data_IF_698373159566
#
_entry.id   IF_698373159566
#
_cell.length_a   1.000
_cell.length_b   1.000
_cell.length_c   1.000
_cell.angle_alpha   90.00
_cell.angle_beta   90.00
_cell.angle_gamma   90.00
#
_symmetry.space_group_name_H-M   'P 1'
#
loop_
_entity.id
_entity.type
_entity.pdbx_description
1 polymer ?
#
# COMPACT_ATOMS: atom_id res chain seq x y z
N UNK A 1 -15.71 -6.47 9.81
CA UNK A 1 -16.38 -7.54 9.13
C UNK A 1 -15.13 -8.05 7.78
N UNK A 2 -14.67 -9.63 8.07
CA UNK A 2 -13.55 -10.03 6.61
C UNK A 2 -14.54 -10.00 6.04
N UNK A 3 -13.31 -9.73 4.87
CA UNK A 3 -13.65 -9.02 3.16
C UNK A 3 -12.64 -10.48 2.43
N UNK A 4 -13.11 -11.26 1.89
CA UNK A 4 -12.37 -12.23 1.14
C UNK A 4 -11.31 -11.77 0.18
N UNK A 5 -11.76 -10.32 -0.13
CA UNK A 5 -11.06 -10.12 -1.03
C UNK A 5 -9.41 -9.42 -0.80
N UNK A 6 -10.25 -9.16 0.59
CA UNK A 6 -9.17 -8.32 1.00
C UNK A 6 -8.79 -8.78 2.56
N UNK A 7 -8.02 -9.91 2.58
CA UNK A 7 -8.32 -11.20 3.93
C UNK A 7 -6.59 -10.27 4.63
N UNK A 8 -6.19 -9.51 4.00
CA UNK A 8 -4.64 -8.91 4.80
C UNK A 8 -4.81 -7.54 5.08
N UNK A 9 -3.73 -7.03 6.06
CA UNK A 9 -3.87 -5.80 6.38
C UNK A 9 -2.41 -5.15 6.42
N UNK A 10 -1.75 -4.31 6.12
CA UNK A 10 -0.93 -3.16 5.66
C UNK A 10 -0.96 -2.15 6.39
N UNK A 11 0.08 -1.48 7.24
CA UNK A 11 0.38 -0.27 7.40
C UNK A 11 1.58 0.21 6.88
N UNK A 12 1.02 1.53 6.42
CA UNK A 12 2.59 2.67 5.90
C UNK A 12 3.25 3.48 6.48
N UNK A 13 4.55 3.17 6.34
CA UNK A 13 5.49 3.99 6.97
C UNK A 13 6.28 5.00 5.93
N UNK A 14 6.47 5.96 6.87
CA UNK A 14 7.52 7.19 5.43
C UNK A 14 8.25 7.24 6.18
N UNK A 15 9.30 7.92 5.17
CA UNK A 15 10.82 7.99 5.91
C UNK A 15 10.35 9.57 6.05
N UNK A 16 10.84 10.24 7.81
CA UNK A 16 10.75 11.82 7.83
C UNK A 16 11.90 12.34 6.89
N UNK A 17 11.87 13.19 6.93
CA UNK A 17 12.35 14.06 6.01
C UNK A 17 12.64 15.94 6.67
N UNK A 18 13.90 15.78 6.71
CA UNK A 18 14.05 17.57 7.38
C UNK A 18 13.23 18.85 6.68
N UNK A 19 13.64 20.23 7.20
CA UNK A 19 12.97 21.25 6.05
C UNK A 19 13.90 21.27 4.97
N UNK A 20 14.84 20.61 4.52
CA UNK A 20 15.76 20.79 3.28
C UNK A 20 14.93 19.57 2.50
N UNK A 21 13.74 18.88 2.54
CA UNK A 21 13.60 17.80 2.37
C UNK A 21 14.19 16.07 2.12
N UNK A 22 15.13 16.57 3.09
CA UNK A 22 16.20 15.15 3.02
C UNK A 22 16.07 14.43 3.67
N UNK A 23 15.83 12.96 4.24
CA UNK A 23 16.22 11.71 5.30
C UNK A 23 16.38 12.27 6.35
N UNK A 24 16.08 12.33 7.46
CA UNK A 24 16.44 12.14 8.92
C UNK A 24 17.10 11.06 9.09
N UNK A 25 17.91 11.03 9.34
CA UNK A 25 19.31 9.76 9.65
C UNK A 25 19.41 9.93 10.90
N UNK A 26 19.23 8.43 11.49
CA UNK A 26 19.52 7.92 12.97
C UNK A 26 21.00 8.13 13.41
N UNK A 27 21.08 7.50 14.61
CA UNK A 27 22.61 7.27 14.90
C UNK A 27 23.69 6.41 14.39
N UNK A 28 22.73 4.95 13.82
CA UNK A 28 23.26 3.79 13.40
C UNK A 28 23.84 4.30 11.92
N UNK A 29 22.88 5.16 10.97
CA UNK A 29 23.22 5.73 9.66
C UNK A 29 22.09 5.13 9.51
N UNK A 30 20.87 4.34 10.01
CA UNK A 30 19.56 4.43 9.04
C UNK A 30 18.46 5.32 8.82
N UNK A 31 17.64 5.41 7.68
CA UNK A 31 16.46 6.89 7.78
C UNK A 31 15.19 6.45 8.71
N UNK A 32 14.87 7.34 9.18
CA UNK A 32 13.54 7.09 10.25
C UNK A 32 12.86 7.06 9.51
N UNK A 33 11.24 6.06 9.75
CA UNK A 33 10.37 6.21 9.55
C UNK A 33 9.16 6.38 10.65
N UNK A 34 8.46 6.69 10.32
CA UNK A 34 7.13 7.33 10.80
C UNK A 34 5.50 6.68 10.16
N UNK A 35 5.05 6.24 11.15
CA UNK A 35 3.67 5.94 10.93
C UNK A 35 2.48 6.95 9.75
N UNK A 36 2.76 6.57 8.81
CA UNK A 36 1.41 7.50 8.23
C UNK A 36 -0.13 7.15 8.28
N UNK A 37 -1.05 7.90 8.49
CA UNK A 37 -2.49 7.63 8.48
C UNK A 37 -2.84 8.00 6.96
N UNK A 38 -3.60 6.73 6.32
CA UNK A 38 -4.17 7.13 4.87
C UNK A 38 -5.58 7.41 4.92
N UNK A 39 -5.94 8.15 3.79
CA UNK A 39 -7.60 8.07 3.61
C UNK A 39 -7.69 7.08 2.86
N UNK A 40 -8.59 6.14 3.36
CA UNK A 40 -9.38 4.96 3.02
C UNK A 40 -10.90 5.57 2.77
N UNK A 41 -12.12 4.84 1.55
CA UNK A 41 -12.76 5.38 1.33
C UNK A 41 -14.00 4.35 2.65
N UNK A 42 -14.87 4.99 2.81
CA UNK A 42 -15.58 4.10 3.68
C UNK A 42 -16.67 3.32 2.93
N UNK A 43 -16.86 2.21 3.71
CA UNK A 43 -17.90 1.06 3.29
C UNK A 43 -18.66 0.82 3.88
N UNK A 44 -20.01 1.12 3.46
CA UNK A 44 -21.34 0.53 3.71
C UNK A 44 -21.95 -0.64 3.12
N UNK A 45 -21.96 -1.94 3.73
CA UNK A 45 -23.48 -2.91 3.33
C UNK A 45 -21.85 -3.25 1.70
N UNK A 46 -20.94 -3.48 1.53
CA UNK A 46 -20.51 -3.29 0.09
C UNK A 46 -19.70 -2.40 -0.78
N UNK A 47 -20.80 -1.44 -0.51
CA UNK A 47 -20.41 -0.20 -1.56
C UNK A 47 -19.71 0.90 -0.83
N UNK A 48 -18.95 1.63 -1.63
CA UNK A 48 -18.19 2.96 -0.96
C UNK A 48 -19.77 4.20 -0.53
N UNK A 49 -19.27 4.87 0.35
CA UNK A 49 -20.20 5.56 0.50
C UNK A 49 -20.09 7.14 -0.20
N UNK A 50 -21.15 7.61 -1.25
CA UNK A 50 -20.80 8.98 -1.58
C UNK A 50 -21.51 10.17 -0.81
N UNK A 51 -20.52 11.10 -1.34
CA UNK A 51 -20.90 12.67 -0.52
C UNK A 51 -22.38 13.32 -1.83
N UNK A 52 -22.64 14.35 -1.24
CA UNK A 52 -23.41 14.91 -2.01
C UNK A 52 -23.29 15.40 -3.21
N UNK A 53 -22.10 15.89 -3.22
CA UNK A 53 -20.65 16.71 -3.87
C UNK A 53 -20.31 15.56 -5.31
N UNK A 54 -20.65 14.08 -5.19
CA UNK A 54 -19.94 12.94 -5.61
C UNK A 54 -18.78 12.60 -5.65
N UNK A 55 -17.97 13.37 -4.42
CA UNK A 55 -16.64 12.35 -3.68
C UNK A 55 -16.93 10.95 -3.17
N UNK A 56 -16.31 10.91 -2.77
CA UNK A 56 -16.51 9.24 -1.62
C UNK A 56 -15.96 9.97 -0.24
N UNK A 57 -17.04 9.43 0.30
CA UNK A 57 -16.57 9.85 2.18
C UNK A 57 -15.44 8.73 2.25
N UNK A 58 -14.50 9.66 2.98
CA UNK A 58 -12.89 8.72 3.60
C UNK A 58 -12.88 9.08 4.95
N UNK A 59 -12.29 8.12 5.55
CA UNK A 59 -11.70 8.20 6.85
C UNK A 59 -10.10 7.81 7.00
N UNK A 60 -9.78 8.39 8.08
CA UNK A 60 -8.27 8.16 8.54
C UNK A 60 -8.44 6.56 8.39
N UNK A 61 -7.16 6.18 8.64
CA UNK A 61 -6.61 4.62 9.39
C UNK A 61 -5.51 4.27 8.99
N UNK A 62 -4.89 3.66 9.88
CA UNK A 62 -3.33 3.30 9.95
C UNK A 62 -3.35 1.79 9.35
N UNK A 63 -4.12 1.24 9.50
CA UNK A 63 -4.58 -0.14 8.63
C UNK A 63 -5.35 -0.05 7.34
N UNK A 64 -5.02 -1.02 6.58
CA UNK A 64 -5.46 -0.99 5.39
C UNK A 64 -5.82 -2.58 4.77
N UNK A 65 -6.71 -2.66 4.80
CA UNK A 65 -6.92 -4.00 4.32
C UNK A 65 -7.12 -4.28 2.46
N UNK A 66 -6.14 -5.38 2.52
CA UNK A 66 -5.36 -5.39 1.06
C UNK A 66 -5.52 -7.44 0.81
N UNK A 67 -5.62 -7.58 -0.87
CA UNK A 67 -5.24 -8.91 -1.30
C UNK A 67 -4.35 -9.02 -2.02
N UNK A 68 -3.59 -10.17 -1.96
CA UNK A 68 -2.71 -10.30 -3.27
C UNK A 68 -3.61 -10.58 -4.28
N UNK A 69 -2.69 -10.21 -5.80
CA UNK A 69 -3.06 -10.86 -6.78
C UNK A 69 -2.12 -11.15 -7.63
N UNK A 70 -2.37 -11.79 -8.40
CA UNK A 70 -1.87 -13.10 -9.35
C UNK A 70 -1.41 -12.10 -10.57
N UNK A 71 -0.16 -11.58 -11.02
CA UNK A 71 0.30 -11.40 -11.67
C UNK A 71 -0.12 -11.99 -13.37
N UNK A 72 -0.38 -11.11 -14.37
CA UNK A 72 -0.80 -12.05 -15.36
C UNK A 72 -0.14 -12.69 -16.14
N UNK A 73 0.01 -13.89 -16.68
CA UNK A 73 1.22 -14.75 -17.38
C UNK A 73 1.23 -14.12 -18.22
N UNK A 74 0.47 -13.02 -19.31
CA UNK A 74 1.02 -12.14 -20.04
C UNK A 74 1.87 -11.40 -20.30
N UNK A 75 2.21 -11.19 -19.07
CA UNK A 75 3.47 -10.19 -18.95
C UNK A 75 4.41 -10.66 -18.81
N UNK A 76 4.81 -10.89 -20.47
CA UNK A 76 5.95 -11.78 -21.31
C UNK A 76 6.95 -10.82 -21.49
N UNK A 77 7.00 -9.78 -21.74
CA UNK A 77 8.09 -8.71 -21.91
C UNK A 77 9.44 -8.88 -21.33
N UNK A 78 9.93 -8.94 -21.98
CA UNK A 78 11.24 -9.22 -21.14
C UNK A 78 11.66 -8.09 -20.01
N UNK A 79 11.41 -6.65 -20.68
CA UNK A 79 11.52 -5.69 -19.44
C UNK A 79 10.27 -5.99 -18.44
N UNK A 80 9.52 -6.99 -18.13
CA UNK A 80 9.16 -6.94 -16.85
C UNK A 80 9.59 -8.12 -16.13
N UNK A 81 10.73 -8.55 -16.38
CA UNK A 81 11.37 -9.48 -15.52
C UNK A 81 11.38 -8.50 -14.25
N UNK A 82 11.94 -7.93 -13.55
CA UNK A 82 11.63 -7.04 -12.41
C UNK A 82 10.88 -7.37 -11.62
N UNK A 83 9.25 -6.49 -12.78
CA UNK A 83 8.67 -6.44 -11.75
C UNK A 83 7.72 -7.51 -11.40
N UNK A 84 7.84 -9.18 -11.81
CA UNK A 84 8.27 -9.86 -12.17
C UNK A 84 8.35 -10.40 -10.35
N UNK A 85 9.60 -10.06 -10.08
CA UNK A 85 9.57 -10.39 -8.52
C UNK A 85 9.09 -10.02 -7.55
N UNK A 86 7.99 -8.86 -8.00
CA UNK A 86 7.44 -7.94 -6.82
C UNK A 86 6.25 -9.23 -6.18
N UNK A 87 5.92 -9.10 -5.70
CA UNK A 87 4.44 -8.80 -5.23
C UNK A 87 3.18 -7.81 -5.53
N UNK A 88 2.17 -8.10 -6.32
CA UNK A 88 1.65 -7.38 -6.53
C UNK A 88 0.28 -7.17 -5.37
N UNK A 89 -0.03 -6.27 -4.81
CA UNK A 89 -1.20 -6.46 -3.98
C UNK A 89 -2.34 -5.49 -3.90
N UNK A 90 -3.80 -5.63 -4.00
CA UNK A 90 -4.67 -4.91 -4.17
C UNK A 90 -5.40 -4.61 -2.89
N UNK A 91 -5.91 -3.59 -2.80
CA UNK A 91 -6.30 -3.20 -1.81
C UNK A 91 -8.03 -1.87 -2.43
N UNK A 92 -8.66 -1.73 -1.57
CA UNK A 92 -9.82 -0.72 -1.73
C UNK A 92 -9.15 0.88 -2.13
N UNK A 93 -10.09 1.31 -2.78
CA UNK A 93 -9.63 2.66 -3.34
C UNK A 93 -9.53 3.55 -2.12
N UNK A 94 -8.03 3.86 -2.02
CA UNK A 94 -7.16 4.40 -1.03
C UNK A 94 -6.35 5.57 -1.45
N UNK A 95 -6.27 6.75 -0.62
CA UNK A 95 -5.96 7.97 -1.20
C UNK A 95 -4.67 7.85 -1.78
N UNK A 96 -3.58 7.09 -1.26
CA UNK A 96 -2.32 7.19 -1.84
C UNK A 96 -0.81 6.80 -0.76
N UNK A 97 -0.43 6.45 -1.77
CA UNK A 97 1.13 5.50 -1.46
C UNK A 97 2.26 6.49 -2.02
N UNK A 98 3.65 7.00 -2.13
CA UNK A 98 4.12 7.19 -2.60
C UNK A 98 5.91 6.13 -2.60
N UNK A 99 6.19 5.81 -4.24
CA UNK A 99 7.28 4.79 -4.24
C UNK A 99 8.22 5.82 -2.91
N UNK A 100 8.95 4.12 -2.68
CA UNK A 100 9.84 4.76 -1.21
C UNK A 100 9.40 4.40 0.30
N UNK A 101 7.89 4.42 0.16
CA UNK A 101 6.99 3.92 1.32
C UNK A 101 7.01 2.79 1.48
N UNK A 102 7.40 2.53 2.81
CA UNK A 102 7.28 1.08 3.65
C UNK A 102 6.34 0.53 4.15
N UNK A 103 6.06 -1.00 3.73
CA UNK A 103 4.88 -0.95 4.52
C UNK A 103 4.83 -2.22 4.78
N UNK A 104 4.29 -2.17 6.33
CA UNK A 104 4.16 -3.38 7.60
C UNK A 104 3.54 -4.51 7.04
N UNK A 105 3.44 -6.12 6.53
CA UNK A 105 2.07 -6.52 5.79
C UNK A 105 1.68 -7.33 7.08
N UNK A 106 0.78 -7.67 7.07
CA UNK A 106 0.20 -8.87 8.03
C UNK A 106 -0.89 -9.61 7.13
N UNK A 107 0.16 -11.05 6.69
CA UNK A 107 -0.80 -11.69 6.12
C UNK A 107 -1.24 -13.42 6.82
N UNK A 108 -1.84 -13.73 6.48
CA UNK A 108 -2.44 -15.03 7.31
C UNK A 108 -1.17 -16.43 7.94
N UNK A 109 0.24 -15.91 7.01
CA UNK A 109 1.12 -16.42 7.85
C UNK A 109 2.54 -16.10 8.51
N UNK A 110 2.64 -14.33 8.05
CA UNK A 110 3.40 -13.85 8.96
C UNK A 110 3.18 -12.60 9.11
N UNK A 111 4.29 -11.58 9.79
CA UNK A 111 4.37 -10.14 9.56
C UNK A 111 5.49 -9.91 8.78
N UNK A 112 5.65 -9.08 7.61
CA UNK A 112 6.90 -8.83 7.15
C UNK A 112 7.01 -7.14 6.69
N UNK A 113 8.26 -6.90 6.24
CA UNK A 113 8.33 -5.31 5.70
C UNK A 113 8.26 -5.27 3.89
N UNK A 114 7.42 -4.67 3.46
CA UNK A 114 7.92 -4.15 1.94
C UNK A 114 8.10 -2.97 1.84
N UNK A 115 8.82 -2.21 0.27
CA UNK A 115 8.55 -1.30 -0.07
C UNK A 115 8.14 -1.01 -1.58
N UNK A 116 7.69 -0.19 -1.37
CA UNK A 116 6.49 0.39 -2.12
C UNK A 116 7.07 0.97 -3.78
N UNK A 117 7.10 0.14 -4.67
CA UNK A 117 7.70 0.24 -5.61
C UNK A 117 6.93 1.06 -6.68
N UNK A 118 5.90 0.73 -7.16
CA UNK A 118 4.87 1.93 -7.75
C UNK A 118 3.12 1.18 -7.51
N UNK A 119 2.55 2.53 -7.43
CA UNK A 119 1.14 2.28 -7.43
C UNK A 119 0.46 2.54 -8.47
N UNK A 120 -0.80 1.87 -8.74
CA UNK A 120 -1.86 2.74 -9.45
C UNK A 120 -3.25 2.81 -8.72
N UNK A 121 -4.01 4.03 -8.83
CA UNK A 121 -5.35 4.06 -8.55
C UNK A 121 -6.18 3.98 -9.88
N UNK A 122 -7.01 3.14 -9.74
CA UNK A 122 -8.39 2.98 -10.18
C UNK A 122 -9.63 3.25 -9.87
N UNK A 123 -10.80 3.16 -10.28
CA UNK A 123 -11.81 3.61 -10.13
C UNK A 123 -13.19 3.06 -8.61
N UNK A 124 -12.15 1.90 -8.69
CA UNK A 124 -12.47 0.71 -6.99
C UNK A 124 -11.37 -0.07 -6.36
N UNK A 125 -10.23 0.99 -6.62
CA UNK A 125 -8.90 0.17 -6.05
C UNK A 125 -7.88 1.07 -6.33
N UNK A 126 -6.78 0.29 -5.89
CA UNK A 126 -5.38 0.25 -6.10
C UNK A 126 -4.79 -1.10 -6.39
N UNK A 127 -3.69 -0.76 -7.45
CA UNK A 127 -2.59 -1.74 -7.31
C UNK A 127 -1.34 -1.77 -7.14
N UNK A 128 -0.34 -2.36 -5.53
CA UNK A 128 0.46 -1.74 -5.03
C UNK A 128 1.57 -2.55 -5.81
N UNK A 129 2.28 -2.33 -6.24
CA UNK A 129 3.44 -3.57 -5.88
C UNK A 129 5.01 -3.11 -4.90
N UNK A 130 4.97 -4.48 -4.37
CA UNK A 130 5.89 -4.65 -3.25
C UNK A 130 7.18 -5.48 -3.69
N UNK A 131 7.85 -4.76 -3.00
CA UNK A 131 9.63 -5.32 -2.90
C UNK A 131 9.38 -5.61 -1.80
N UNK A 132 9.24 -6.92 -1.30
CA UNK A 132 9.98 -7.35 0.54
C UNK A 132 11.25 -7.22 0.79
N UNK A 133 11.12 -6.76 1.97
CA UNK A 133 12.45 -6.35 2.56
C UNK A 133 13.28 -7.57 2.81
N UNK A 134 13.87 -8.25 2.63
CA UNK A 134 14.68 -9.05 3.44
C UNK A 134 15.99 -9.05 4.03
N UNK A 135 15.92 -9.66 5.48
CA UNK A 135 16.61 -9.26 5.79
C UNK A 135 18.04 -10.63 6.25
#
# INVERSE_FOLDING_TARGET
>A
MFNPRFPHTLRVWRVCKNDSGEPVINDDGDPVYDIVTVQKVVVVDGKPVMLSDGRFETEEAEWIDFGYRTQGKNTRDTTDVVISDYKLATAPLMTYLEPGDRVEINDYTRTYWGDVVKMMTFNLGSNIWINEVKN
#
